data_IF_088190093748
#
_entry.id   IF_088190093748
#
_cell.length_a   1.000
_cell.length_b   1.000
_cell.length_c   1.000
_cell.angle_alpha   90.00
_cell.angle_beta   90.00
_cell.angle_gamma   90.00
#
_symmetry.space_group_name_H-M   'P 1'
#
loop_
_entity.id
_entity.type
_entity.pdbx_description
1 polymer ?
#
# COMPACT_ATOMS: atom_id res chain seq x y z
N UNK A 1 -1.11 -10.34 8.18
CA UNK A 1 -1.68 -10.80 7.00
C UNK A 1 -0.57 -10.53 5.99
N UNK A 2 -0.17 -11.99 5.31
CA UNK A 2 0.85 -12.22 3.93
C UNK A 2 -0.09 -12.73 3.01
N UNK A 3 -0.03 -12.14 1.69
CA UNK A 3 -0.83 -12.10 0.56
C UNK A 3 0.21 -12.17 -0.42
N UNK A 4 0.15 -13.27 -1.06
CA UNK A 4 1.24 -13.26 -2.32
C UNK A 4 0.19 -13.97 -3.64
N UNK A 5 1.25 -13.95 -4.71
CA UNK A 5 1.18 -14.67 -5.83
C UNK A 5 0.26 -14.77 -6.62
N UNK A 6 -1.47 -14.32 -6.21
CA UNK A 6 -2.67 -13.96 -7.01
C UNK A 6 -3.20 -12.77 -6.14
N UNK A 7 -4.10 -12.13 -6.92
CA UNK A 7 -4.51 -10.85 -6.40
C UNK A 7 -5.98 -11.71 -6.04
N UNK A 8 -6.53 -12.66 -5.93
CA UNK A 8 -8.13 -13.93 -5.57
C UNK A 8 -7.66 -13.62 -4.43
N UNK A 9 -6.17 -13.99 -3.54
CA UNK A 9 -6.20 -14.18 -2.20
C UNK A 9 -6.20 -13.09 -1.03
N UNK A 10 -6.19 -11.43 -2.04
CA UNK A 10 -7.00 -10.11 -1.13
C UNK A 10 -8.47 -10.41 -0.50
N UNK A 11 -9.04 -11.41 -1.09
CA UNK A 11 -10.63 -11.72 -0.59
C UNK A 11 -10.53 -11.83 0.85
N UNK A 12 -9.53 -12.54 1.51
CA UNK A 12 -9.74 -12.55 2.89
C UNK A 12 -9.84 -11.52 3.71
N UNK A 13 -9.58 -9.81 2.69
CA UNK A 13 -9.98 -8.78 3.54
C UNK A 13 -11.16 -8.42 3.47
N UNK A 14 -11.91 -8.61 3.00
CA UNK A 14 -13.38 -8.45 2.48
C UNK A 14 -14.28 -8.12 4.01
N UNK A 15 -14.56 -7.38 4.42
CA UNK A 15 -15.38 -6.37 5.45
C UNK A 15 -14.29 -6.92 7.17
N UNK A 16 -13.37 -6.62 6.44
CA UNK A 16 -12.20 -6.32 7.69
C UNK A 16 -11.72 -4.92 7.70
N UNK A 17 -12.40 -4.53 8.98
CA UNK A 17 -12.37 -2.83 9.65
C UNK A 17 -10.73 -2.50 9.95
N UNK A 18 -10.16 -3.44 10.86
CA UNK A 18 -8.90 -3.07 11.18
C UNK A 18 -8.42 -4.63 11.32
N UNK A 19 -6.86 -4.05 10.74
CA UNK A 19 -5.89 -5.50 10.73
C UNK A 19 -4.99 -5.39 12.04
N UNK A 20 -5.01 -5.93 12.77
CA UNK A 20 -4.12 -6.21 14.04
C UNK A 20 -2.83 -6.85 13.55
N UNK A 21 -1.61 -5.83 13.62
CA UNK A 21 -0.36 -6.30 13.19
C UNK A 21 -0.15 -5.64 11.93
N UNK A 22 0.39 -6.27 11.01
CA UNK A 22 0.82 -6.39 9.71
C UNK A 22 0.08 -6.44 8.41
N UNK A 23 -0.12 -5.94 7.16
CA UNK A 23 -0.73 -6.31 5.90
C UNK A 23 0.99 -6.23 4.77
N UNK A 24 0.88 -7.24 4.12
CA UNK A 24 1.53 -7.51 3.35
C UNK A 24 0.95 -8.11 1.86
N UNK A 25 1.14 -7.15 1.11
CA UNK A 25 1.12 -7.68 -0.32
C UNK A 25 2.05 -7.61 -1.03
N UNK A 26 2.96 -8.84 -1.41
CA UNK A 26 3.90 -8.94 -2.16
C UNK A 26 3.67 -10.10 -3.41
N UNK A 27 5.42 -9.88 -3.68
CA UNK A 27 5.35 -11.01 -4.56
C UNK A 27 3.82 -11.56 -5.94
N UNK A 28 3.56 -10.54 -6.72
CA UNK A 28 2.20 -10.71 -7.15
C UNK A 28 2.61 -10.24 -9.15
N UNK A 29 3.42 -11.28 -9.35
CA UNK A 29 4.44 -10.45 -10.35
C UNK A 29 4.02 -11.40 -11.61
N UNK A 30 3.06 -11.97 -11.66
CA UNK A 30 2.01 -12.77 -12.85
C UNK A 30 0.49 -12.02 -12.86
N UNK A 31 0.19 -11.44 -12.02
CA UNK A 31 -1.10 -10.42 -12.07
C UNK A 31 -1.24 -8.98 -13.28
N UNK A 32 -1.95 -9.17 -13.66
CA UNK A 32 -2.79 -7.86 -14.69
C UNK A 32 -3.26 -6.76 -14.58
N UNK A 33 -4.09 -6.08 -15.06
CA UNK A 33 -4.68 -4.77 -14.37
C UNK A 33 -5.91 -5.18 -14.23
N UNK A 34 -6.47 -6.00 -15.16
CA UNK A 34 -7.53 -6.84 -15.02
C UNK A 34 -7.84 -7.45 -13.56
N UNK A 35 -6.78 -8.49 -13.16
CA UNK A 35 -7.14 -9.19 -11.75
C UNK A 35 -6.94 -8.23 -10.67
N UNK A 36 -7.13 -6.83 -10.93
CA UNK A 36 -7.37 -5.74 -9.33
C UNK A 36 -8.17 -4.57 -9.92
N UNK A 37 -9.22 -4.91 -10.93
CA UNK A 37 -10.23 -4.06 -11.60
C UNK A 37 -11.30 -4.02 -10.77
N UNK A 38 -11.83 -4.61 -10.36
CA UNK A 38 -12.80 -5.01 -9.45
C UNK A 38 -12.85 -5.22 -8.20
N UNK A 39 -11.42 -5.27 -7.66
CA UNK A 39 -11.01 -5.44 -6.05
C UNK A 39 -10.57 -3.80 -5.43
N UNK A 40 -11.89 -3.49 -4.02
CA UNK A 40 -11.97 -2.82 -3.63
C UNK A 40 -12.26 -3.25 -2.01
N UNK A 41 -11.40 -2.89 -1.10
CA UNK A 41 -11.33 -3.09 0.48
C UNK A 41 -12.17 -1.54 1.05
N UNK A 42 -13.37 -1.54 1.15
CA UNK A 42 -13.67 0.16 1.71
C UNK A 42 -13.66 -0.10 3.17
N UNK A 43 -13.87 -1.34 3.56
CA UNK A 43 -14.10 -1.18 5.04
C UNK A 43 -13.37 -1.05 5.68
N UNK A 44 -11.99 -1.15 5.09
CA UNK A 44 -10.65 -0.88 6.21
C UNK A 44 -10.27 -0.12 6.38
N UNK A 45 -10.21 0.48 7.81
CA UNK A 45 -9.91 1.88 8.19
C UNK A 45 -8.68 1.57 8.52
N UNK A 46 -7.88 0.80 9.25
CA UNK A 46 -7.03 0.85 10.30
C UNK A 46 -6.42 -0.23 9.84
N UNK A 47 -4.72 -0.19 9.98
CA UNK A 47 -3.43 -1.11 10.12
C UNK A 47 -3.03 -0.63 11.30
N UNK A 48 -2.79 -1.59 12.92
CA UNK A 48 -1.89 -1.54 13.71
C UNK A 48 -0.20 -1.56 13.33
N UNK A 49 0.07 -2.75 12.70
CA UNK A 49 1.66 -2.67 12.55
C UNK A 49 2.17 -1.95 11.53
N UNK A 50 2.63 -2.44 10.44
CA UNK A 50 3.03 -2.48 9.45
C UNK A 50 1.99 -2.53 8.08
N UNK A 51 2.42 -1.63 6.35
CA UNK A 51 2.04 -2.12 5.27
C UNK A 51 2.69 -2.02 4.75
N UNK A 52 3.42 -3.25 3.54
CA UNK A 52 4.13 -3.40 2.54
C UNK A 52 3.55 -3.87 1.06
N UNK A 53 3.52 -3.13 0.26
CA UNK A 53 3.52 -3.43 -1.01
C UNK A 53 5.06 -3.93 -1.58
N UNK A 54 4.96 -5.22 -2.49
CA UNK A 54 6.39 -5.12 -3.01
C UNK A 54 6.23 -6.10 -4.26
N UNK A 55 6.75 -5.86 -5.22
CA UNK A 55 7.42 -6.39 -6.62
C UNK A 55 5.57 -6.95 -7.13
N UNK A 56 4.63 -6.14 -6.80
CA UNK A 56 3.34 -6.18 -7.62
C UNK A 56 2.88 -5.68 -9.07
N UNK A 57 2.80 -6.36 -10.07
CA UNK A 57 2.55 -5.91 -11.27
C UNK A 57 1.04 -5.41 -11.39
N UNK A 58 0.13 -4.90 -11.95
CA UNK A 58 -1.38 -5.03 -12.25
C UNK A 58 -1.80 -3.88 -11.88
N UNK A 59 -1.37 -3.80 -10.37
CA UNK A 59 -1.95 -3.09 -9.62
C UNK A 59 -1.51 -1.53 -9.81
N UNK A 60 -2.60 -0.70 -9.91
CA UNK A 60 -2.25 0.72 -10.63
C UNK A 60 -2.73 2.05 -9.33
N UNK A 61 -3.63 1.75 -8.64
CA UNK A 61 -3.98 2.56 -7.07
C UNK A 61 -4.34 2.13 -5.92
N UNK A 62 -3.59 2.50 -5.12
CA UNK A 62 -3.12 1.65 -3.94
C UNK A 62 -5.26 2.47 -3.10
N UNK A 63 -5.09 3.83 -3.46
CA UNK A 63 -6.13 4.33 -2.98
C UNK A 63 -7.66 3.56 -3.19
N UNK A 64 -7.65 3.08 -4.88
CA UNK A 64 -8.83 2.58 -5.01
C UNK A 64 -8.84 1.59 -4.42
N UNK A 65 -7.71 0.26 -4.05
CA UNK A 65 -7.96 -0.71 -3.14
C UNK A 65 -8.29 -0.71 -1.79
N UNK A 66 -7.94 0.13 -1.18
CA UNK A 66 -8.03 1.05 0.17
C UNK A 66 -8.48 2.61 0.29
N UNK A 67 -9.66 3.02 -0.53
CA UNK A 67 -10.01 4.14 -0.40
C UNK A 67 -10.45 4.75 0.92
N UNK A 68 -10.81 3.91 1.97
CA UNK A 68 -11.07 4.15 3.31
C UNK A 68 -10.40 4.07 4.30
N UNK A 69 -8.79 3.50 4.00
CA UNK A 69 -7.76 3.34 5.13
C UNK A 69 -7.03 5.27 5.53
N UNK A 70 -7.36 4.81 7.22
CA UNK A 70 -6.70 6.53 7.43
C UNK A 70 -5.86 6.34 8.39
N UNK A 71 -5.74 4.94 9.04
CA UNK A 71 -4.23 4.96 10.04
C UNK A 71 -3.38 3.74 9.67
N UNK A 72 -2.23 4.12 10.21
CA UNK A 72 -0.84 3.21 10.20
C UNK A 72 -0.43 3.34 11.43
N UNK A 73 -0.73 2.59 12.64
CA UNK A 73 -0.23 2.67 14.16
C UNK A 73 1.50 2.48 14.10
N UNK A 74 1.75 1.59 13.63
CA UNK A 74 3.14 1.22 13.62
C UNK A 74 3.69 0.78 14.42
N UNK A 75 3.09 0.13 15.30
CA UNK A 75 3.26 -0.91 16.52
C UNK A 75 4.23 -1.81 16.49
N UNK A 76 4.40 -2.72 14.79
CA UNK A 76 5.60 -3.05 14.08
C UNK A 76 5.52 -2.71 12.87
N UNK A 77 7.40 -2.14 13.01
CA UNK A 77 7.67 -1.62 11.72
C UNK A 77 8.72 -2.61 10.89
N UNK A 78 8.33 -2.37 9.62
CA UNK A 78 9.68 -3.02 8.99
C UNK A 78 10.99 -2.28 8.67
N UNK A 79 12.07 -2.32 8.90
CA UNK A 79 12.95 -1.77 8.79
C UNK A 79 12.73 -0.59 9.22
N UNK A 80 12.00 0.16 10.19
CA UNK A 80 11.90 1.87 11.03
C UNK A 80 10.96 2.02 9.79
N UNK A 81 9.88 1.27 9.02
CA UNK A 81 9.23 1.96 7.88
C UNK A 81 7.64 0.99 8.51
N UNK A 82 6.93 1.80 8.67
CA UNK A 82 5.27 1.50 8.70
C UNK A 82 4.80 1.58 7.30
N UNK A 83 4.85 2.25 6.15
CA UNK A 83 4.19 2.10 5.10
C UNK A 83 5.99 1.55 3.78
N UNK A 84 5.51 0.81 3.51
CA UNK A 84 6.49 0.01 2.27
C UNK A 84 6.07 -0.14 0.87
N UNK A 85 6.17 1.25 -0.05
CA UNK A 85 5.45 0.83 -1.15
C UNK A 85 7.49 0.96 -2.60
N UNK A 86 6.99 -0.59 -2.39
CA UNK A 86 8.25 -0.91 -3.38
C UNK A 86 8.37 -2.36 -4.42
N UNK A 87 9.46 -1.48 -5.35
CA UNK A 87 9.14 -2.36 -6.86
C UNK A 87 7.74 -2.20 -7.06
N UNK A 88 6.91 -1.64 -7.49
CA UNK A 88 5.49 -1.58 -7.94
C UNK A 88 5.27 -1.20 -9.44
N UNK A 89 5.13 -2.26 -9.89
CA UNK A 89 5.71 -2.23 -11.86
C UNK A 89 4.88 -1.49 -12.40
N UNK A 90 3.29 -1.49 -12.01
CA UNK A 90 2.37 -0.83 -12.58
C UNK A 90 1.61 0.45 -12.04
N UNK A 91 2.08 0.53 -10.60
CA UNK A 91 1.84 1.74 -10.06
C UNK A 91 1.30 2.73 -10.76
N UNK A 92 0.78 3.77 -10.54
CA UNK A 92 0.56 5.24 -11.13
C UNK A 92 0.42 6.04 -9.89
N UNK A 93 -0.30 5.77 -9.22
CA UNK A 93 -0.80 6.85 -7.73
C UNK A 93 -0.80 6.05 -6.23
N UNK A 94 -0.84 6.94 -5.07
CA UNK A 94 -0.92 5.85 -4.03
C UNK A 94 -2.02 6.49 -3.54
N UNK A 95 -2.43 8.02 -3.54
CA UNK A 95 -3.87 8.54 -3.59
C UNK A 95 -4.50 8.02 -2.20
N UNK A 96 -3.85 8.12 -0.98
CA UNK A 96 -4.37 7.72 0.17
C UNK A 96 -4.88 8.94 1.04
N UNK A 97 -6.24 9.21 0.65
CA UNK A 97 -6.55 11.05 1.45
C UNK A 97 -6.83 10.60 2.93
N UNK A 98 -6.25 11.91 3.70
CA UNK A 98 -6.07 11.46 5.22
C UNK A 98 -5.85 10.12 5.46
N UNK A 99 -5.03 9.78 5.28
CA UNK A 99 -3.79 8.70 5.44
C UNK A 99 -2.76 9.17 6.53
N UNK A 100 -3.27 8.72 7.96
CA UNK A 100 -2.10 9.15 8.99
C UNK A 100 -0.82 8.09 9.88
N UNK A 101 0.12 8.16 9.36
CA UNK A 101 1.33 7.34 9.88
C UNK A 101 1.38 7.75 11.67
N UNK A 102 0.99 7.09 12.30
CA UNK A 102 1.75 7.50 13.63
C UNK A 102 2.97 7.26 14.43
N UNK A 103 3.53 6.37 13.95
CA UNK A 103 5.16 5.52 14.13
C UNK A 103 5.42 5.11 12.90
N UNK A 104 7.17 5.10 12.84
CA UNK A 104 7.54 4.61 11.86
C UNK A 104 7.58 5.35 10.04
N UNK A 105 8.83 5.42 10.14
CA UNK A 105 8.76 6.21 8.42
C UNK A 105 8.05 5.75 6.93
N UNK A 106 7.80 6.25 6.09
CA UNK A 106 7.08 5.73 4.93
C UNK A 106 8.41 5.75 3.53
N UNK A 107 8.26 4.38 3.25
CA UNK A 107 9.56 4.48 1.91
C UNK A 107 8.64 4.20 0.63
N UNK A 108 9.02 4.92 -0.63
CA UNK A 108 8.25 5.24 -1.51
C UNK A 108 9.55 4.74 -2.91
N UNK A 109 10.07 3.56 -3.38
CA UNK A 109 10.85 3.18 -3.97
C UNK A 109 10.97 2.52 -5.42
N UNK A 110 11.71 2.40 -6.50
CA UNK A 110 12.14 1.26 -7.59
C UNK A 110 10.54 1.36 -8.33
N UNK A 111 9.56 1.89 -8.07
CA UNK A 111 7.95 2.03 -8.75
C UNK A 111 8.63 1.88 -10.19
N UNK A 112 8.08 1.31 -11.03
CA UNK A 112 8.50 1.30 -12.38
C UNK A 112 7.37 2.31 -13.14
N UNK A 113 6.18 2.14 -12.88
CA UNK A 113 4.55 2.56 -13.67
C UNK A 113 4.49 4.28 -13.71
N UNK A 114 5.45 4.90 -13.11
CA UNK A 114 5.98 6.34 -12.67
C UNK A 114 5.09 7.17 -13.61
N UNK A 115 4.00 7.62 -13.53
CA UNK A 115 4.32 9.36 -14.40
C UNK A 115 4.66 10.03 -13.43
N UNK A 116 5.68 11.32 -13.82
CA UNK A 116 6.48 12.00 -12.94
C UNK A 116 5.67 13.01 -12.08
N UNK A 117 4.16 12.98 -12.27
CA UNK A 117 3.35 14.21 -12.33
C UNK A 117 2.08 13.84 -11.06
N UNK A 118 1.95 12.71 -10.42
CA UNK A 118 0.62 11.71 -9.78
C UNK A 118 1.36 11.64 -8.10
N UNK A 119 2.43 11.75 -7.52
CA UNK A 119 2.59 11.73 -5.88
C UNK A 119 2.20 12.99 -5.55
N UNK A 120 0.83 13.52 -5.46
CA UNK A 120 0.65 14.62 -4.81
C UNK A 120 0.12 13.99 -3.14
N UNK A 121 1.16 14.87 -2.58
CA UNK A 121 1.98 14.49 -0.88
C UNK A 121 1.07 15.75 -0.11
N UNK A 122 0.06 16.06 -0.87
CA UNK A 122 -0.59 17.22 -0.36
C UNK A 122 -1.00 17.07 0.63
N UNK A 123 -1.70 16.20 1.52
CA UNK A 123 -1.79 15.88 2.95
C UNK A 123 -2.20 14.63 3.54
N UNK A 124 -0.53 13.92 2.89
CA UNK A 124 -0.58 13.09 3.72
C UNK A 124 0.87 13.42 4.89
N UNK A 125 0.94 13.67 6.56
CA UNK A 125 1.58 14.50 7.02
C UNK A 125 2.50 12.55 7.20
N UNK A 126 3.75 12.96 6.02
CA UNK A 126 4.62 11.91 6.32
C UNK A 126 5.57 12.45 6.38
N UNK A 127 6.80 12.72 7.38
CA UNK A 127 7.94 12.28 7.33
C UNK A 127 8.79 11.89 5.90
N UNK A 128 9.02 12.06 5.09
CA UNK A 128 9.10 11.81 3.42
C UNK A 128 10.79 12.03 3.81
N UNK A 129 11.41 10.84 3.80
CA UNK A 129 13.10 10.27 3.58
C UNK A 129 12.95 9.75 1.79
N UNK A 130 13.10 10.81 0.81
CA UNK A 130 13.43 10.41 -0.38
C UNK A 130 15.00 9.25 -0.34
N UNK A 131 14.49 8.28 -0.71
CA UNK A 131 16.04 7.31 -1.12
C UNK A 131 17.24 8.30 -2.24
N UNK A 132 18.19 8.57 -1.66
CA UNK A 132 19.32 8.84 -2.27
C UNK A 132 19.47 7.85 -3.04
N UNK A 133 19.58 7.97 -4.08
CA UNK A 133 20.70 7.16 -5.21
C UNK A 133 21.77 7.02 -4.93
#
# INVERSE_FOLDING_TARGET
MDIKNRASNLSVLKDCNVIEGYLRIVLMEKTTVDDFKDLSFPELREVTGNIIFYRVRGLTSIGRLFPNLRVIRGEDLFMYYSLVVYKMFSLKEIALPGLTVLRGGVIISENRGKSPVLFLFSHVKINYIPSSK
#
